data_IF_023427397067
#
_entry.id   IF_023427397067
#
_cell.length_a   1.000
_cell.length_b   1.000
_cell.length_c   1.000
_cell.angle_alpha   90.00
_cell.angle_beta   90.00
_cell.angle_gamma   90.00
#
_symmetry.space_group_name_H-M   'P 1'
#
loop_
_entity.id
_entity.type
_entity.pdbx_description
1 polymer ?
#
# COMPACT_ATOMS: atom_id res chain seq x y z
N UNK A 1 4.54 7.18 24.35
CA UNK A 1 5.28 7.15 22.68
C UNK A 1 4.92 5.76 22.00
N UNK A 2 4.19 6.02 21.11
CA UNK A 2 4.18 4.37 19.77
C UNK A 2 5.28 4.06 19.57
N UNK A 3 5.56 2.84 19.05
CA UNK A 3 6.88 2.23 18.60
C UNK A 3 6.19 1.33 17.24
N UNK A 4 6.68 2.03 15.89
CA UNK A 4 6.30 1.13 14.49
C UNK A 4 7.32 0.45 14.05
N UNK A 5 7.20 -0.51 13.88
CA UNK A 5 8.71 -1.22 13.06
C UNK A 5 8.16 -2.36 12.15
N UNK A 6 9.12 -2.19 11.28
CA UNK A 6 8.85 -3.47 10.26
C UNK A 6 8.35 -2.90 8.53
N UNK A 7 7.85 -3.82 8.03
CA UNK A 7 6.88 -3.57 6.65
C UNK A 7 5.73 -3.48 6.99
N UNK A 8 4.59 -2.66 6.46
CA UNK A 8 3.38 -2.89 6.09
C UNK A 8 2.45 -3.83 5.39
N UNK A 9 1.97 -4.87 5.43
CA UNK A 9 1.06 -5.49 4.85
C UNK A 9 0.57 -4.65 4.06
N UNK A 10 -0.13 -4.80 2.68
CA UNK A 10 -1.26 -4.13 1.89
C UNK A 10 -2.47 -5.04 1.44
N UNK A 11 -3.33 -4.34 1.40
CA UNK A 11 -4.88 -5.06 0.47
C UNK A 11 -5.18 -3.88 0.13
N UNK A 12 -5.53 -4.80 -1.57
CA UNK A 12 -6.81 -3.64 -2.50
C UNK A 12 -8.02 -4.11 -1.49
N UNK A 13 -9.08 -2.59 -1.32
CA UNK A 13 -10.14 -3.07 -0.97
C UNK A 13 -11.07 -2.33 -1.82
N UNK A 14 -12.25 -2.97 -2.44
CA UNK A 14 -13.48 -3.00 -3.21
C UNK A 14 -14.32 -2.43 -2.50
N UNK A 15 -14.56 -1.49 -1.46
CA UNK A 15 -15.68 -1.17 -1.24
C UNK A 15 -17.16 -1.16 -1.73
N UNK A 16 -17.74 -2.19 -1.32
CA UNK A 16 -19.26 -2.70 -1.16
C UNK A 16 -19.36 -3.96 -2.15
N UNK A 17 -18.01 -4.08 -2.52
CA UNK A 17 -17.68 -5.57 -3.26
C UNK A 17 -16.83 -6.32 -2.57
N UNK A 18 -16.56 -6.46 -1.69
CA UNK A 18 -16.21 -7.54 -0.82
C UNK A 18 -15.22 -8.30 -1.31
N UNK A 19 -16.03 -9.37 -2.66
CA UNK A 19 -15.42 -10.41 -3.22
C UNK A 19 -13.72 -9.47 -4.25
N UNK A 20 -13.93 -8.04 -4.80
CA UNK A 20 -13.13 -7.68 -5.12
C UNK A 20 -11.76 -7.58 -3.68
N UNK A 21 -11.85 -7.90 -2.66
CA UNK A 21 -10.88 -7.41 -1.75
C UNK A 21 -9.83 -8.41 -2.41
N UNK A 22 -8.30 -8.22 -2.50
CA UNK A 22 -7.49 -8.81 -2.61
C UNK A 22 -6.28 -8.39 -2.00
N UNK A 23 -5.22 -9.45 -0.89
CA UNK A 23 -4.12 -9.51 -0.63
C UNK A 23 -2.93 -8.92 -1.54
N UNK A 24 -2.20 -7.98 -1.13
CA UNK A 24 -1.33 -7.55 -2.19
C UNK A 24 0.02 -8.14 -1.79
N UNK A 25 0.69 -8.97 -2.81
CA UNK A 25 2.12 -9.56 -2.56
C UNK A 25 3.65 -8.20 -2.37
N UNK A 26 3.74 -7.98 -1.06
CA UNK A 26 4.97 -7.21 -0.98
C UNK A 26 6.11 -8.34 -1.14
N UNK A 27 7.05 -7.39 -2.15
CA UNK A 27 8.29 -7.32 -1.89
C UNK A 27 8.52 -6.15 -1.12
N UNK A 28 9.41 -6.42 -0.45
CA UNK A 28 10.13 -5.53 0.79
C UNK A 28 11.44 -4.95 0.47
N UNK A 29 11.82 -3.11 0.54
CA UNK A 29 13.16 -2.63 -0.32
C UNK A 29 13.57 -1.78 1.14
N UNK A 30 14.81 -2.31 1.45
CA UNK A 30 14.95 -0.67 2.66
C UNK A 30 15.25 -1.70 4.15
N UNK A 31 15.76 -1.01 4.92
CA UNK A 31 16.50 -1.83 6.26
C UNK A 31 14.79 -1.37 7.35
N UNK A 32 14.81 -2.47 7.81
CA UNK A 32 13.53 -1.93 9.01
C UNK A 32 14.27 -1.51 10.08
N UNK A 33 14.03 -0.43 11.24
CA UNK A 33 13.89 0.08 12.41
C UNK A 33 13.28 0.58 13.65
N UNK A 34 13.08 0.88 14.26
CA UNK A 34 12.11 0.75 15.55
C UNK A 34 11.81 2.67 15.01
N UNK A 35 10.75 2.68 15.05
CA UNK A 35 10.23 4.09 14.69
C UNK A 35 9.64 4.63 16.05
N UNK A 36 9.96 5.03 16.50
CA UNK A 36 8.92 6.48 17.62
C UNK A 36 7.95 7.11 17.19
N UNK A 37 7.02 7.14 17.59
CA UNK A 37 6.02 7.91 16.97
C UNK A 37 5.46 9.02 18.38
N UNK A 38 6.05 10.04 18.19
CA UNK A 38 5.30 11.71 19.37
C UNK A 38 3.36 11.48 19.29
N UNK A 39 2.95 12.10 19.97
CA UNK A 39 1.39 11.96 20.10
C UNK A 39 1.70 13.34 18.78
N UNK A 40 0.84 13.32 17.90
CA UNK A 40 0.38 14.27 16.63
C UNK A 40 1.55 13.86 16.19
N UNK A 41 2.45 12.85 15.50
CA UNK A 41 3.71 13.06 14.83
C UNK A 41 3.52 11.34 13.65
N UNK A 42 4.49 11.41 12.96
CA UNK A 42 3.83 10.80 11.31
C UNK A 42 5.37 9.55 11.41
N UNK A 43 4.72 8.36 11.22
CA UNK A 43 5.84 7.22 10.01
C UNK A 43 5.16 7.54 8.79
N UNK A 44 6.18 6.83 8.35
CA UNK A 44 6.04 6.57 6.53
C UNK A 44 6.48 5.54 6.24
N UNK A 45 5.43 5.36 4.96
CA UNK A 45 6.17 4.04 4.22
C UNK A 45 6.05 4.63 2.87
N UNK A 46 6.45 4.46 1.90
CA UNK A 46 6.36 3.94 0.89
C UNK A 46 5.87 3.18 -0.46
N UNK A 47 5.03 3.03 -0.79
CA UNK A 47 3.83 1.77 -2.00
C UNK A 47 4.39 2.18 -3.13
N UNK A 48 4.95 1.34 -4.16
CA UNK A 48 5.39 1.47 -5.52
C UNK A 48 4.25 0.21 -5.73
N UNK A 49 3.06 0.60 -6.51
CA UNK A 49 2.09 -0.60 -7.64
C UNK A 49 3.39 -0.63 -9.07
N UNK A 50 2.77 -2.14 -9.44
CA UNK A 50 3.34 -2.39 -10.75
C UNK A 50 1.82 -1.65 -11.47
N UNK A 51 2.44 -0.57 -12.26
CA UNK A 51 2.06 0.54 -12.95
C UNK A 51 0.94 -0.42 -14.10
N UNK A 52 -0.45 -0.04 -14.42
CA UNK A 52 -1.29 -0.47 -15.55
C UNK A 52 -0.88 0.33 -16.78
N UNK A 53 -0.77 0.26 -17.82
CA UNK A 53 -0.25 0.62 -18.99
C UNK A 53 -1.16 1.00 -20.10
N UNK A 54 -0.87 1.99 -20.63
CA UNK A 54 -2.00 2.19 -22.09
C UNK A 54 -2.81 3.00 -21.75
N UNK A 55 -3.90 3.18 -22.75
CA UNK A 55 -5.31 4.74 -22.79
C UNK A 55 -6.47 3.40 -22.23
N UNK A 56 -7.35 4.24 -21.99
CA UNK A 56 -8.68 3.77 -21.62
C UNK A 56 -8.64 2.39 -20.66
N UNK A 57 -9.21 1.74 -20.58
CA UNK A 57 -9.02 0.48 -19.60
C UNK A 57 -7.82 -0.18 -18.99
N UNK A 58 -6.59 0.31 -20.41
CA UNK A 58 -5.51 -0.18 -20.05
C UNK A 58 -5.38 -1.72 -19.73
N UNK A 59 -4.09 -2.05 -19.32
CA UNK A 59 -3.69 -3.58 -19.85
C UNK A 59 -2.12 -3.60 -18.67
N UNK A 60 -2.00 -4.88 -18.20
CA UNK A 60 -0.81 -5.17 -17.29
C UNK A 60 0.35 -5.72 -18.71
N UNK A 61 1.41 -5.76 -18.50
CA UNK A 61 2.75 -5.97 -19.34
C UNK A 61 2.40 -7.60 -19.10
N UNK A 62 2.37 -8.03 -17.93
CA UNK A 62 2.23 -9.44 -17.54
C UNK A 62 1.14 -10.19 -18.35
N UNK A 63 0.17 -9.49 -18.46
CA UNK A 63 -1.26 -10.38 -19.89
C UNK A 63 -2.45 -10.32 -18.43
N UNK A 64 -1.85 -10.38 -16.99
CA UNK A 64 -3.16 -9.68 -16.38
C UNK A 64 -4.11 -9.13 -16.26
N UNK A 65 -5.44 -9.21 -15.79
CA UNK A 65 -6.41 -7.80 -16.32
C UNK A 65 -6.00 -7.07 -15.11
N UNK A 66 -6.42 -5.28 -14.97
CA UNK A 66 -6.01 -4.68 -14.20
C UNK A 66 -6.60 -4.21 -13.07
N UNK A 67 -5.99 -4.37 -12.04
CA UNK A 67 -7.12 -4.15 -10.81
C UNK A 67 -7.36 -2.33 -10.45
N UNK A 68 -8.37 -2.04 -9.92
CA UNK A 68 -8.29 -0.96 -9.65
C UNK A 68 -9.11 -0.89 -7.77
N UNK A 69 -8.77 -0.33 -6.96
CA UNK A 69 -9.11 0.24 -5.52
C UNK A 69 -9.50 1.10 -5.51
N UNK A 70 -10.93 1.39 -4.81
CA UNK A 70 -10.96 3.15 -4.42
C UNK A 70 -10.26 3.23 -2.71
N UNK A 71 -10.06 2.02 -2.01
CA UNK A 71 -8.82 2.33 -1.25
C UNK A 71 -8.51 1.07 -0.89
N UNK A 72 -6.93 1.39 -0.06
CA UNK A 72 -6.48 0.62 0.63
C UNK A 72 -6.58 -0.02 1.92
N UNK A 73 -6.28 -1.44 2.23
CA UNK A 73 -6.04 -1.38 3.93
C UNK A 73 -4.39 -1.66 3.81
N UNK A 74 -3.63 -0.78 4.90
CA UNK A 74 -2.33 -0.85 5.44
C UNK A 74 -2.19 -1.56 6.59
N UNK A 75 -1.82 -2.93 6.49
CA UNK A 75 -1.88 -3.48 7.90
C UNK A 75 -0.32 -2.86 8.57
N UNK A 76 -0.34 -1.98 9.91
CA UNK A 76 1.15 -1.38 10.05
C UNK A 76 1.63 -2.59 11.28
N UNK A 77 2.44 -3.04 11.46
CA UNK A 77 2.84 -4.06 12.65
C UNK A 77 2.72 -3.28 14.07
N UNK A 78 2.36 -3.72 14.72
CA UNK A 78 1.82 -2.97 16.10
C UNK A 78 1.05 -1.81 16.52
N UNK A 79 0.58 -1.72 15.33
CA UNK A 79 -0.83 -0.47 15.35
C UNK A 79 -2.01 -1.10 14.54
N UNK A 80 -2.20 -2.17 14.15
CA UNK A 80 -3.18 -2.69 13.00
C UNK A 80 -3.52 -1.96 11.89
N UNK A 81 -4.47 -2.62 11.31
CA UNK A 81 -4.76 -2.26 10.08
C UNK A 81 -5.24 -1.10 9.79
N UNK A 82 -5.22 -0.08 8.63
CA UNK A 82 -5.67 1.17 8.56
C UNK A 82 -6.45 1.41 7.01
N UNK A 83 -7.94 1.82 6.77
CA UNK A 83 -7.90 1.92 5.38
C UNK A 83 -7.70 2.96 5.29
N UNK A 84 -7.35 3.27 4.08
CA UNK A 84 -6.99 4.43 3.44
C UNK A 84 -6.77 5.07 1.83
N UNK A 85 -7.42 6.00 1.40
CA UNK A 85 -8.08 6.30 0.59
C UNK A 85 -7.10 7.47 -0.31
N UNK A 86 -7.00 7.74 -1.68
CA UNK A 86 -6.21 8.62 -2.33
C UNK A 86 -7.27 9.69 -1.96
N UNK A 87 -6.69 11.04 -1.87
CA UNK A 87 -7.93 12.25 -1.78
C UNK A 87 -8.78 12.45 -2.90
N UNK A 88 -8.52 12.11 -4.36
CA UNK A 88 -9.09 11.92 -5.33
C UNK A 88 -7.92 10.62 -6.50
N UNK A 89 -9.24 10.04 -7.16
CA UNK A 89 -8.82 9.05 -8.23
C UNK A 89 -8.90 7.71 -7.48
N UNK A 90 -8.34 6.34 -7.97
CA UNK A 90 -8.59 5.25 -7.59
C UNK A 90 -6.61 4.86 -7.87
N UNK A 91 -6.68 3.48 -6.83
CA UNK A 91 -5.49 2.92 -7.01
C UNK A 91 -5.59 2.04 -8.34
N UNK A 92 -4.96 2.09 -9.01
CA UNK A 92 -5.28 1.07 -10.18
C UNK A 92 -3.63 0.09 -10.12
N UNK A 93 -3.69 -0.84 -10.33
CA UNK A 93 -2.24 -1.67 -10.16
C UNK A 93 -2.44 -2.62 -11.36
N UNK A 94 -1.17 -3.66 -10.84
CA UNK A 94 -1.47 -4.84 -12.10
C UNK A 94 -0.55 -6.17 -10.98
N UNK A 95 -1.38 -7.49 -11.61
CA UNK A 95 -0.83 -8.31 -10.70
C UNK A 95 -0.26 -8.95 -9.10
N UNK A 96 -1.21 -7.78 -8.80
CA UNK A 96 -1.45 -7.85 -6.79
C UNK A 96 -0.22 -7.98 -6.46
N UNK A 97 0.67 -6.49 -6.95
CA UNK A 97 2.20 -6.68 -6.37
C UNK A 97 2.08 -5.00 -6.24
N UNK A 98 2.77 -5.22 -4.37
CA UNK A 98 3.63 -3.63 -4.71
C UNK A 98 4.58 -3.65 -3.73
N UNK A 99 5.51 -2.89 -3.98
CA UNK A 99 6.65 -2.89 -3.31
C UNK A 99 6.52 -1.74 -2.20
N UNK A 100 7.26 -2.38 -0.78
CA UNK A 100 6.70 -1.78 0.04
C UNK A 100 8.25 -1.27 1.16
N UNK A 101 8.45 -0.05 1.32
CA UNK A 101 9.34 0.02 2.53
C UNK A 101 9.40 0.11 3.87
N UNK A 102 10.53 0.11 4.46
CA UNK A 102 10.34 0.04 5.98
C UNK A 102 9.49 0.96 6.56
N UNK A 103 8.92 1.07 7.25
CA UNK A 103 8.58 1.90 8.04
C UNK A 103 9.46 3.00 8.54
N UNK A 104 9.37 5.05 8.51
CA UNK A 104 10.41 5.77 8.63
C UNK A 104 10.31 6.58 9.40
N UNK A 105 10.88 7.63 10.23
CA UNK A 105 10.70 8.29 10.88
C UNK A 105 10.33 10.18 9.75
N UNK A 106 11.47 9.40 7.97
CA UNK A 106 11.66 10.67 7.57
C UNK A 106 10.39 10.32 6.48
N UNK A 107 9.93 10.96 5.94
CA UNK A 107 9.10 10.62 4.44
C UNK A 107 10.10 10.38 3.57
N UNK A 108 9.83 9.37 2.78
CA UNK A 108 11.11 9.27 1.95
C UNK A 108 10.24 10.03 0.22
N UNK A 109 11.63 10.03 -0.35
CA UNK A 109 11.73 10.80 -1.62
C UNK A 109 10.86 10.08 -3.35
#
# INVERSE_FOLDING_TARGET
ACTVQGYPTVAGAGNGSPEKNRPLKATTTGGASTVKVAAGGKAWTKLTFVQVQGEADGYCKSGATPASYPTLVVGVPGAGAHQVALTDGVIAECDDKVTVTALSAAKPS
#
